data_IF_004252990099
#
_entry.id   IF_004252990099
#
_cell.length_a   1.000
_cell.length_b   1.000
_cell.length_c   1.000
_cell.angle_alpha   90.00
_cell.angle_beta   90.00
_cell.angle_gamma   90.00
#
_symmetry.space_group_name_H-M   'P 1'
#
loop_
_entity.id
_entity.type
_entity.pdbx_description
1 polymer ?
#
# COMPACT_ATOMS: atom_id res chain seq x y z
N UNK A 1 -15.75 -1.26 -19.54
CA UNK A 1 -16.39 -0.67 -18.95
C UNK A 1 -16.88 -0.61 -17.36
N UNK A 2 -16.77 0.00 -16.60
CA UNK A 2 -16.80 0.47 -15.01
C UNK A 2 -18.08 0.98 -15.03
N UNK A 3 -18.52 0.80 -13.60
CA UNK A 3 -19.38 1.66 -12.73
C UNK A 3 -19.04 2.19 -11.57
N UNK A 4 -19.32 3.77 -10.94
CA UNK A 4 -18.58 4.02 -10.04
C UNK A 4 -19.82 4.75 -8.94
N UNK A 5 -19.68 4.12 -7.92
CA UNK A 5 -21.09 4.60 -7.16
C UNK A 5 -20.88 5.98 -6.80
N UNK A 6 -22.50 6.79 -7.14
CA UNK A 6 -22.49 8.03 -6.78
C UNK A 6 -22.08 8.62 -5.70
N UNK A 7 -22.27 7.81 -4.46
CA UNK A 7 -21.69 8.76 -3.18
C UNK A 7 -20.30 8.12 -2.91
N UNK A 8 -19.51 9.19 -2.51
CA UNK A 8 -18.67 9.59 -2.06
C UNK A 8 -18.63 8.87 -0.31
N UNK A 9 -17.29 8.17 0.18
CA UNK A 9 -16.91 7.72 0.97
C UNK A 9 -16.93 8.95 2.56
N UNK A 10 -16.30 8.10 3.88
CA UNK A 10 -16.09 9.32 4.75
C UNK A 10 -15.11 10.09 4.70
N UNK A 11 -14.07 9.30 3.65
CA UNK A 11 -12.99 10.78 3.59
C UNK A 11 -12.84 11.13 2.17
N UNK A 12 -14.10 11.74 1.25
CA UNK A 12 -14.54 12.17 0.11
C UNK A 12 -13.76 11.51 -1.05
N UNK A 13 -13.39 10.85 -0.78
CA UNK A 13 -13.03 9.32 -2.30
C UNK A 13 -14.31 8.54 -2.52
N UNK A 14 -14.37 8.44 -3.56
CA UNK A 14 -15.17 7.31 -4.48
C UNK A 14 -15.07 5.89 -3.97
N UNK A 15 -15.51 5.17 -4.23
CA UNK A 15 -15.37 3.67 -3.71
C UNK A 15 -14.63 2.78 -4.71
N UNK A 16 -13.91 1.81 -4.66
CA UNK A 16 -13.06 1.95 -6.05
C UNK A 16 -14.21 1.02 -7.57
N UNK A 17 -13.42 1.31 -8.62
CA UNK A 17 -14.47 1.24 -9.86
C UNK A 17 -14.81 -0.59 -9.68
N UNK A 18 -16.18 -0.48 -10.20
CA UNK A 18 -16.84 -2.01 -10.52
C UNK A 18 -16.54 -2.51 -11.65
N UNK A 19 -16.17 -3.45 -12.40
CA UNK A 19 -16.19 -3.87 -13.57
C UNK A 19 -17.55 -4.08 -13.72
N UNK A 20 -18.27 -3.86 -14.77
CA UNK A 20 -19.65 -4.05 -15.34
C UNK A 20 -20.16 -4.25 -16.62
N UNK A 21 -20.63 -5.26 -17.26
CA UNK A 21 -21.24 -6.21 -17.98
C UNK A 21 -22.86 -5.43 -18.76
N UNK A 22 -23.51 -5.27 -18.09
CA UNK A 22 -25.07 -5.38 -18.17
C UNK A 22 -25.07 -3.38 -18.76
N UNK A 23 -25.94 -3.43 -19.64
CA UNK A 23 -26.13 -2.29 -20.53
C UNK A 23 -27.14 -1.33 -19.94
N UNK A 24 -27.72 -2.16 -18.42
CA UNK A 24 -28.20 -0.93 -17.21
C UNK A 24 -27.54 -1.08 -16.16
N UNK A 25 -26.98 0.36 -16.38
CA UNK A 25 -26.89 1.09 -14.46
C UNK A 25 -27.45 1.11 -13.69
N UNK A 26 -27.15 0.26 -12.61
CA UNK A 26 -28.19 0.73 -11.40
C UNK A 26 -28.12 2.28 -11.26
N UNK A 27 -29.17 2.57 -10.72
CA UNK A 27 -29.77 3.87 -10.00
C UNK A 27 -28.52 4.85 -8.94
N UNK A 28 -27.97 3.78 -8.39
CA UNK A 28 -27.02 4.16 -7.47
C UNK A 28 -25.75 4.47 -8.09
N UNK A 29 -25.60 4.19 -9.29
CA UNK A 29 -23.68 4.54 -9.96
C UNK A 29 -24.26 5.31 -11.21
N UNK A 30 -23.03 5.48 -11.64
CA UNK A 30 -22.96 5.83 -13.05
C UNK A 30 -21.95 5.29 -14.04
N UNK A 31 -21.89 4.76 -14.99
CA UNK A 31 -21.47 4.43 -15.88
C UNK A 31 -19.87 5.43 -16.26
N UNK A 32 -18.62 4.33 -15.89
CA UNK A 32 -17.51 5.29 -16.14
C UNK A 32 -16.46 4.70 -16.94
N UNK A 33 -16.19 5.40 -17.99
CA UNK A 33 -15.39 5.61 -19.13
C UNK A 33 -14.47 5.02 -18.79
N UNK A 34 -13.75 3.68 -19.59
CA UNK A 34 -12.22 3.46 -18.92
C UNK A 34 -11.58 4.41 -19.78
N UNK A 35 -11.55 5.51 -20.51
CA UNK A 35 -10.22 6.41 -21.05
C UNK A 35 -10.19 7.21 -19.37
N UNK A 36 -11.17 7.42 -18.29
CA UNK A 36 -10.52 7.56 -16.97
C UNK A 36 -10.39 7.27 -16.12
N UNK A 37 -10.22 5.66 -16.36
CA UNK A 37 -9.41 5.11 -15.00
C UNK A 37 -8.27 5.31 -14.50
N UNK A 38 -7.09 6.04 -15.51
CA UNK A 38 -5.60 6.03 -15.09
C UNK A 38 -6.03 7.63 -14.10
N UNK A 39 -7.14 8.56 -14.45
CA UNK A 39 -7.01 9.98 -13.36
C UNK A 39 -7.40 9.05 -12.06
N UNK A 40 -8.31 7.87 -12.11
CA UNK A 40 -8.87 7.35 -11.17
C UNK A 40 -7.86 6.65 -10.26
N UNK A 41 -7.15 5.96 -10.85
CA UNK A 41 -6.05 5.60 -10.59
C UNK A 41 -4.54 6.02 -10.94
N UNK A 42 -4.38 7.20 -10.16
CA UNK A 42 -3.14 7.31 -10.72
C UNK A 42 -2.04 6.75 -10.18
N UNK A 43 -0.71 6.76 -11.46
CA UNK A 43 0.62 5.37 -10.79
C UNK A 43 1.18 6.06 -9.42
N UNK A 44 0.81 7.47 -9.57
CA UNK A 44 2.67 8.14 -8.84
C UNK A 44 1.41 8.36 -6.89
N UNK A 45 0.37 7.90 -7.31
CA UNK A 45 -0.76 8.13 -5.64
C UNK A 45 -0.46 6.77 -4.95
N UNK A 46 -0.29 6.79 -3.30
CA UNK A 46 -0.88 5.41 -2.96
C UNK A 46 -1.95 5.19 -2.76
N UNK A 47 -3.36 6.45 -2.63
CA UNK A 47 -4.64 5.85 -2.53
C UNK A 47 -5.34 6.86 -3.86
N UNK A 48 -6.10 5.83 -4.19
CA UNK A 48 -7.04 6.21 -5.37
C UNK A 48 -8.63 6.57 -4.79
N UNK A 49 -9.31 7.28 -6.28
CA UNK A 49 -10.67 7.91 -5.90
C UNK A 49 -10.97 8.75 -5.60
N UNK A 50 -9.81 9.82 -5.50
CA UNK A 50 -10.06 11.51 -4.47
C UNK A 50 -10.14 12.17 -6.08
N UNK A 51 -11.31 12.32 -6.99
CA UNK A 51 -11.29 12.62 -8.13
C UNK A 51 -12.87 13.60 -8.10
N UNK A 52 -12.86 14.72 -8.66
CA UNK A 52 -14.46 15.32 -8.91
C UNK A 52 -14.79 14.70 -10.27
N UNK A 53 -16.20 14.46 -10.51
CA UNK A 53 -16.58 13.96 -11.68
C UNK A 53 -17.99 15.00 -11.95
N UNK A 54 -18.24 14.97 -13.40
CA UNK A 54 -18.88 15.59 -13.90
C UNK A 54 -19.73 14.61 -14.46
N UNK A 55 -21.30 14.62 -14.46
CA UNK A 55 -21.95 13.39 -15.08
C UNK A 55 -23.10 13.67 -15.63
N UNK A 56 -23.32 13.15 -17.08
CA UNK A 56 -24.57 13.25 -17.83
C UNK A 56 -25.99 12.57 -17.02
N UNK A 57 -26.61 13.17 -16.27
CA UNK A 57 -27.75 12.12 -15.48
C UNK A 57 -28.87 11.79 -16.71
N UNK A 58 -28.63 12.59 -17.74
CA UNK A 58 -29.70 11.81 -18.90
C UNK A 58 -29.29 10.56 -19.50
N UNK A 59 -27.98 10.39 -19.50
CA UNK A 59 -27.39 9.02 -19.61
C UNK A 59 -26.51 8.13 -18.81
N UNK A 60 -26.93 9.16 -17.22
CA UNK A 60 -25.68 8.02 -16.10
C UNK A 60 -24.48 7.63 -16.25
N UNK A 61 -23.45 9.35 -17.26
CA UNK A 61 -22.83 8.40 -17.48
C UNK A 61 -21.71 9.80 -17.26
N UNK A 62 -20.72 8.94 -16.58
CA UNK A 62 -19.51 10.50 -16.58
C UNK A 62 -18.68 10.76 -17.50
N UNK A 63 -18.96 12.15 -17.88
CA UNK A 63 -18.69 13.03 -18.78
C UNK A 63 -17.13 13.25 -19.30
N UNK A 64 -16.79 13.51 -17.72
CA UNK A 64 -15.42 14.47 -17.08
C UNK A 64 -14.80 14.04 -16.07
N UNK A 65 -13.69 14.04 -15.64
CA UNK A 65 -12.96 13.75 -14.32
C UNK A 65 -11.89 14.30 -14.14
N UNK A 66 -11.65 14.93 -12.80
CA UNK A 66 -10.72 15.64 -12.68
C UNK A 66 -9.59 15.48 -11.08
N UNK A 67 -8.87 15.03 -11.02
CA UNK A 67 -7.89 14.67 -9.66
C UNK A 67 -8.00 15.87 -8.97
N UNK A 68 -8.23 15.41 -7.32
CA UNK A 68 -8.64 16.43 -6.37
C UNK A 68 -7.51 16.01 -5.48
N UNK A 69 -6.06 16.87 -5.80
CA UNK A 69 -5.04 17.32 -5.02
C UNK A 69 -5.32 17.21 -3.47
N UNK A 70 -6.35 18.80 -3.22
CA UNK A 70 -6.77 18.89 -2.10
C UNK A 70 -6.86 18.45 -1.33
N UNK A 71 -7.90 17.34 -1.67
CA UNK A 71 -8.47 16.10 -0.87
C UNK A 71 -7.50 14.66 -0.62
N UNK A 72 -7.01 14.26 -1.58
CA UNK A 72 -6.03 13.47 -1.42
C UNK A 72 -4.55 14.11 -0.51
N UNK A 73 -4.45 15.14 -0.57
CA UNK A 73 -2.90 15.83 0.43
C UNK A 73 -3.35 15.55 1.94
N UNK A 74 -4.89 15.98 1.95
CA UNK A 74 -5.25 16.28 3.90
C UNK A 74 -5.68 15.03 4.25
N UNK A 75 -6.15 13.46 2.98
CA UNK A 75 -6.01 12.70 3.80
C UNK A 75 -5.07 11.42 3.60
N UNK A 76 -3.99 11.96 2.97
CA UNK A 76 -2.39 11.46 3.10
C UNK A 76 -1.74 12.29 4.34
N UNK A 77 -2.27 13.32 4.53
CA UNK A 77 -1.74 13.68 6.21
C UNK A 77 -2.39 13.35 7.18
N UNK A 78 -3.34 12.25 7.41
CA UNK A 78 -4.12 12.00 8.49
C UNK A 78 -3.70 10.76 8.14
N UNK A 79 -3.31 10.07 6.99
CA UNK A 79 -2.87 8.28 6.75
C UNK A 79 -1.17 8.84 6.49
N UNK A 80 0.12 8.56 7.76
CA UNK A 80 1.18 8.76 6.89
C UNK A 80 1.62 7.38 6.40
N UNK A 81 3.01 7.56 6.01
CA UNK A 81 3.49 6.66 5.36
C UNK A 81 3.97 5.23 6.37
N UNK A 82 3.23 4.05 6.81
CA UNK A 82 4.15 2.91 7.39
C UNK A 82 5.61 3.23 7.43
N UNK A 83 6.28 3.08 8.47
CA UNK A 83 7.76 3.05 8.76
C UNK A 83 8.37 1.83 7.93
N UNK A 84 9.15 1.94 7.28
CA UNK A 84 9.86 0.82 6.70
C UNK A 84 9.81 -0.42 8.31
N UNK A 85 9.62 -1.72 8.63
CA UNK A 85 9.83 -2.36 8.94
C UNK A 85 11.03 -2.65 8.98
N UNK A 86 12.03 -2.48 9.73
CA UNK A 86 13.55 -3.73 9.76
C UNK A 86 13.17 -5.13 9.42
N UNK A 87 13.56 -5.34 8.44
CA UNK A 87 13.94 -7.17 8.54
C UNK A 87 13.66 -7.35 10.01
N UNK A 88 13.25 -8.69 10.63
CA UNK A 88 13.96 -9.20 11.83
C UNK A 88 15.14 -10.05 11.08
N UNK A 89 16.18 -9.83 12.27
CA UNK A 89 17.08 -11.09 11.73
C UNK A 89 16.86 -11.91 11.29
N UNK A 90 17.66 -12.47 10.25
CA UNK A 90 17.05 -13.92 9.60
C UNK A 90 18.13 -15.22 10.88
N UNK A 91 17.16 -16.34 10.45
CA UNK A 91 17.81 -17.83 11.59
C UNK A 91 19.23 -18.12 10.89
N UNK A 92 19.47 -17.57 9.97
CA UNK A 92 20.68 -17.39 9.61
C UNK A 92 21.69 -16.48 10.50
N UNK A 93 21.23 -15.25 10.54
CA UNK A 93 22.42 -14.60 11.74
C UNK A 93 22.06 -14.60 12.75
N UNK A 94 20.88 -15.38 13.51
CA UNK A 94 20.95 -15.49 14.45
C UNK A 94 21.80 -16.83 15.17
N UNK A 95 21.84 -17.76 13.91
CA UNK A 95 23.03 -19.26 14.32
C UNK A 95 24.49 -18.56 14.06
N UNK A 96 24.62 -17.95 12.78
CA UNK A 96 26.24 -17.19 13.23
C UNK A 96 26.63 -16.44 13.96
N UNK A 97 25.94 -15.77 14.94
CA UNK A 97 25.91 -14.72 16.24
C UNK A 97 26.46 -15.89 17.20
N UNK A 98 25.33 -16.86 17.35
CA UNK A 98 25.77 -18.17 18.40
C UNK A 98 27.24 -18.94 17.80
N UNK A 99 27.15 -19.07 16.19
CA UNK A 99 28.65 -19.54 16.64
C UNK A 99 29.82 -18.89 16.86
N UNK A 100 29.87 -17.87 16.70
CA UNK A 100 30.76 -16.66 16.83
C UNK A 100 30.85 -16.89 18.23
N UNK A 101 30.03 -16.50 19.31
CA UNK A 101 29.87 -16.24 20.60
C UNK A 101 30.61 -18.07 20.98
N UNK A 102 29.87 -19.17 20.49
CA UNK A 102 30.79 -20.20 20.88
C UNK A 102 32.27 -20.75 20.71
N UNK A 103 32.93 -20.00 19.43
CA UNK A 103 34.50 -20.48 18.62
C UNK A 103 35.07 -19.26 19.93
N UNK A 104 34.69 -17.91 20.53
CA UNK A 104 35.61 -17.34 20.90
C UNK A 104 35.43 -17.95 22.29
N UNK A 105 34.38 -18.55 23.26
CA UNK A 105 34.75 -19.58 24.87
C UNK A 105 35.04 -20.77 24.58
N UNK A 106 35.21 -21.48 23.18
CA UNK A 106 36.18 -22.52 22.80
C UNK A 106 37.72 -22.16 22.88
N UNK A 107 37.99 -20.74 22.39
CA UNK A 107 39.16 -20.21 21.71
C UNK A 107 39.57 -19.86 23.01
N UNK A 108 39.11 -19.40 24.19
CA UNK A 108 39.58 -18.81 25.85
C UNK A 108 39.62 -20.42 26.46
N UNK A 109 39.09 -21.26 26.72
CA UNK A 109 39.00 -22.33 27.27
C UNK A 109 40.44 -22.96 26.50
N UNK A 110 40.72 -23.08 25.52
CA UNK A 110 42.16 -23.51 24.81
C UNK A 110 43.26 -23.05 25.39
N UNK A 111 43.18 -21.35 24.90
CA UNK A 111 44.13 -20.60 26.15
C UNK A 111 44.77 -21.00 27.63
N UNK A 112 43.34 -21.12 28.20
CA UNK A 112 43.16 -21.65 29.93
C UNK A 112 43.80 -22.92 30.08
N UNK A 113 43.44 -24.09 29.30
CA UNK A 113 43.81 -25.42 29.33
C UNK A 113 45.49 -25.58 28.96
N UNK A 114 45.69 -24.31 27.80
CA UNK A 114 47.01 -24.79 27.58
C UNK A 114 48.15 -23.96 28.74
N UNK A 115 47.58 -23.07 29.17
CA UNK A 115 47.68 -22.25 30.47
C UNK A 115 48.61 -23.08 32.14
N UNK A 116 47.61 -23.95 31.83
CA UNK A 116 47.18 -24.61 32.84
C UNK A 116 48.74 -26.04 32.70
N UNK A 117 48.46 -26.76 31.89
CA UNK A 117 49.25 -27.40 31.33
C UNK A 117 50.87 -26.91 30.92
N UNK A 118 51.14 -26.07 30.98
CA UNK A 118 52.78 -25.67 31.31
C UNK A 118 52.83 -25.09 32.28
N UNK A 119 52.21 -25.46 33.55
CA UNK A 119 52.92 -25.61 34.70
C UNK A 119 53.17 -26.99 35.43
#
# INVERSE_FOLDING_TARGET
MYIISKEKNGSGAYSALQSWSSPNCPDTHWFYPDEFFNTFYPADKRFAGFVDVEVDESKKMVTKVTWNEELYAKFAEEHPEPEPVEPEPSEEEDVNAMLVDQEMRLTALEAAVNANSAN
#
